data_IF_520707181326
#
_entry.id   IF_520707181326
#
_cell.length_a   1.000
_cell.length_b   1.000
_cell.length_c   1.000
_cell.angle_alpha   90.00
_cell.angle_beta   90.00
_cell.angle_gamma   90.00
#
_symmetry.space_group_name_H-M   'P 1'
#
loop_
_entity.id
_entity.type
_entity.pdbx_description
1 polymer ?
#
# COMPACT_ATOMS: atom_id res chain seq x y z
N UNK A 1 3.00 -51.37 -72.60
CA UNK A 1 2.48 -52.28 -71.38
C UNK A 1 4.18 -53.35 -70.61
N UNK A 2 4.11 -53.31 -69.40
CA UNK A 2 4.73 -54.18 -68.33
C UNK A 2 6.13 -53.53 -68.07
N UNK A 3 6.42 -52.87 -67.66
CA UNK A 3 7.94 -52.57 -66.89
C UNK A 3 8.01 -51.22 -66.17
N UNK A 4 6.48 -50.27 -65.78
CA UNK A 4 6.90 -49.56 -65.11
C UNK A 4 6.13 -49.52 -63.15
N UNK A 5 5.02 -50.77 -63.48
CA UNK A 5 4.31 -51.02 -62.09
C UNK A 5 4.98 -51.60 -61.20
N UNK A 6 5.83 -52.78 -61.44
CA UNK A 6 6.74 -53.15 -60.53
C UNK A 6 7.81 -52.74 -59.61
N UNK A 7 8.20 -51.44 -60.26
CA UNK A 7 9.17 -50.61 -59.26
C UNK A 7 8.22 -49.83 -57.61
N UNK A 8 6.50 -49.69 -58.15
CA UNK A 8 5.95 -48.91 -57.43
C UNK A 8 5.57 -49.67 -55.91
N UNK A 9 5.76 -51.34 -55.99
CA UNK A 9 5.05 -51.96 -55.12
C UNK A 9 6.08 -52.31 -54.41
N UNK A 10 7.51 -52.59 -54.79
CA UNK A 10 8.83 -52.82 -53.61
C UNK A 10 9.02 -51.61 -52.85
N UNK A 11 8.53 -50.51 -52.95
CA UNK A 11 8.99 -49.02 -52.08
C UNK A 11 8.13 -48.75 -51.09
N UNK A 12 6.63 -49.67 -50.83
CA UNK A 12 5.76 -49.18 -50.18
C UNK A 12 5.86 -50.39 -49.04
N UNK A 13 5.98 -51.48 -49.10
CA UNK A 13 7.14 -52.27 -48.21
C UNK A 13 8.05 -52.14 -47.23
N UNK A 14 8.55 -51.69 -47.94
CA UNK A 14 9.83 -51.25 -47.13
C UNK A 14 10.05 -49.90 -45.89
N UNK A 15 8.81 -49.34 -46.35
CA UNK A 15 8.72 -48.33 -45.58
C UNK A 15 7.54 -48.50 -44.54
N UNK A 16 7.04 -49.86 -44.24
CA UNK A 16 5.76 -50.06 -43.21
C UNK A 16 7.21 -50.70 -42.11
N UNK A 17 8.05 -51.40 -42.27
CA UNK A 17 8.75 -51.88 -41.64
C UNK A 17 9.97 -51.31 -40.58
N UNK A 18 9.82 -50.02 -41.20
CA UNK A 18 11.21 -48.93 -40.54
C UNK A 18 10.42 -48.23 -39.53
N UNK A 19 9.01 -47.62 -39.53
CA UNK A 19 7.85 -46.83 -39.06
C UNK A 19 7.61 -48.02 -37.73
N UNK A 20 7.61 -49.17 -37.93
CA UNK A 20 6.96 -49.98 -36.38
C UNK A 20 8.02 -50.02 -35.21
N UNK A 21 9.26 -50.56 -35.99
CA UNK A 21 10.88 -50.01 -35.28
C UNK A 21 10.95 -48.80 -34.30
N UNK A 22 10.73 -47.62 -34.93
CA UNK A 22 11.05 -46.86 -34.27
C UNK A 22 10.27 -46.15 -33.79
N UNK A 23 8.59 -46.58 -33.65
CA UNK A 23 8.26 -46.33 -32.07
C UNK A 23 8.27 -47.34 -31.15
N UNK A 24 8.55 -48.34 -31.27
CA UNK A 24 8.92 -49.08 -30.51
C UNK A 24 10.28 -48.97 -29.91
N UNK A 25 10.99 -48.45 -30.30
CA UNK A 25 12.69 -48.13 -28.90
C UNK A 25 12.38 -46.73 -28.89
N UNK A 26 11.23 -45.89 -29.01
CA UNK A 26 11.23 -44.84 -28.56
C UNK A 26 9.70 -44.91 -26.96
N UNK A 27 9.15 -46.18 -27.45
CA UNK A 27 8.48 -46.23 -25.96
C UNK A 27 9.62 -47.05 -25.06
N UNK A 28 10.50 -47.45 -25.30
CA UNK A 28 10.79 -47.94 -24.39
C UNK A 28 12.41 -47.19 -23.80
N UNK A 29 12.78 -46.16 -24.68
CA UNK A 29 13.42 -45.25 -23.88
C UNK A 29 13.07 -44.02 -23.10
N UNK A 30 11.61 -44.31 -23.52
CA UNK A 30 10.50 -43.17 -22.32
C UNK A 30 10.26 -44.01 -20.88
N UNK A 31 10.63 -45.17 -20.94
CA UNK A 31 10.59 -46.02 -19.43
C UNK A 31 11.56 -46.33 -18.90
N UNK A 32 13.08 -45.85 -19.60
CA UNK A 32 13.89 -46.46 -18.84
C UNK A 32 14.86 -45.06 -18.50
N UNK A 33 14.53 -43.67 -18.86
CA UNK A 33 14.79 -42.40 -18.24
C UNK A 33 13.89 -41.52 -17.59
N UNK A 34 12.75 -42.74 -16.87
CA UNK A 34 11.87 -42.07 -15.39
C UNK A 34 12.69 -43.07 -14.78
N UNK A 35 13.64 -42.52 -14.52
CA UNK A 35 14.07 -42.65 -12.77
C UNK A 35 15.53 -42.13 -12.72
N UNK A 36 15.73 -40.41 -13.20
CA UNK A 36 15.96 -39.51 -12.32
C UNK A 36 14.98 -38.88 -11.32
N UNK A 37 15.40 -39.50 -10.22
CA UNK A 37 14.95 -38.99 -8.74
C UNK A 37 14.58 -37.71 -9.33
N UNK A 38 13.03 -37.90 -9.16
CA UNK A 38 12.37 -36.59 -8.10
C UNK A 38 12.61 -36.88 -6.76
N UNK A 39 13.54 -36.24 -6.23
CA UNK A 39 13.68 -36.31 -4.83
C UNK A 39 12.77 -35.29 -4.75
N UNK A 40 11.56 -35.53 -3.61
CA UNK A 40 11.12 -34.45 -2.86
C UNK A 40 11.50 -33.35 -2.50
N UNK A 41 11.91 -32.64 -3.13
CA UNK A 41 12.37 -31.21 -2.40
C UNK A 41 11.43 -31.15 -0.93
N UNK A 42 11.99 -31.74 -0.24
CA UNK A 42 11.03 -31.67 1.01
C UNK A 42 11.21 -30.15 1.70
N UNK A 43 9.94 -29.64 1.91
CA UNK A 43 10.39 -28.31 2.27
C UNK A 43 10.19 -28.32 3.73
N UNK A 44 11.43 -28.30 4.51
CA UNK A 44 12.02 -28.57 5.70
C UNK A 44 13.71 -28.45 5.78
N UNK A 45 13.92 -28.60 6.71
CA UNK A 45 14.91 -28.81 6.60
C UNK A 45 15.86 -29.56 6.25
N UNK A 46 17.25 -29.93 6.12
CA UNK A 46 17.79 -30.83 5.63
C UNK A 46 17.47 -32.41 6.31
N UNK A 47 17.08 -31.77 7.54
CA UNK A 47 17.09 -33.38 8.44
C UNK A 47 15.44 -33.63 8.44
N UNK A 48 14.86 -32.96 8.02
CA UNK A 48 13.23 -33.58 7.92
C UNK A 48 12.69 -32.64 9.09
N UNK A 49 13.11 -31.58 10.07
CA UNK A 49 12.26 -30.93 11.21
C UNK A 49 11.75 -29.65 10.47
N UNK A 50 11.00 -29.43 11.57
CA UNK A 50 10.11 -28.53 11.03
C UNK A 50 10.43 -26.85 10.77
N UNK A 51 10.47 -26.32 10.06
CA UNK A 51 10.98 -25.02 9.96
C UNK A 51 9.86 -23.84 10.25
N UNK A 52 9.36 -23.28 11.35
CA UNK A 52 8.79 -21.78 11.36
C UNK A 52 9.08 -20.81 10.70
N UNK A 53 10.06 -20.27 9.41
CA UNK A 53 10.42 -19.54 9.14
C UNK A 53 10.53 -19.37 7.67
N UNK A 54 10.03 -21.28 7.22
CA UNK A 54 10.41 -21.53 6.06
C UNK A 54 9.06 -22.36 5.50
N UNK A 55 7.94 -21.45 4.95
CA UNK A 55 6.60 -21.76 4.66
C UNK A 55 6.75 -23.11 3.21
N UNK A 56 6.08 -24.07 3.87
CA UNK A 56 5.78 -25.23 2.84
C UNK A 56 4.96 -24.57 1.29
N UNK A 57 5.07 -24.72 0.20
CA UNK A 57 4.20 -23.98 -0.69
C UNK A 57 3.25 -25.15 -1.28
N UNK A 58 4.45 -26.42 -1.25
CA UNK A 58 3.35 -27.55 -1.89
C UNK A 58 2.16 -28.15 -0.31
N UNK A 59 1.97 -27.65 0.81
CA UNK A 59 1.02 -27.41 1.69
C UNK A 59 0.47 -26.49 2.54
N UNK A 60 0.18 -25.23 2.24
CA UNK A 60 0.39 -24.04 3.01
C UNK A 60 -0.42 -24.15 4.06
N UNK A 61 -1.34 -24.92 4.00
CA UNK A 61 -2.44 -25.00 4.83
C UNK A 61 -1.92 -25.70 6.21
N UNK A 62 -1.47 -26.82 5.45
CA UNK A 62 -0.88 -27.87 7.08
C UNK A 62 0.15 -26.98 7.81
N UNK A 63 1.24 -26.50 6.70
CA UNK A 63 2.19 -25.85 6.93
C UNK A 63 1.87 -24.90 8.54
N UNK A 64 0.75 -23.88 8.12
CA UNK A 64 0.06 -22.83 9.08
C UNK A 64 -0.35 -23.28 10.72
N UNK A 65 -0.85 -24.27 10.18
CA UNK A 65 -2.07 -24.94 11.09
C UNK A 65 -0.65 -25.55 12.24
N UNK A 66 0.17 -26.04 11.67
CA UNK A 66 1.50 -26.79 12.70
C UNK A 66 2.19 -25.45 13.13
N UNK A 67 2.48 -24.20 12.52
CA UNK A 67 3.32 -22.98 13.03
C UNK A 67 2.72 -22.71 14.27
N UNK A 68 1.13 -22.13 13.91
CA UNK A 68 0.67 -21.83 14.95
C UNK A 68 0.42 -22.66 16.34
N UNK A 69 0.98 -24.02 16.30
CA UNK A 69 1.05 -24.81 17.56
C UNK A 69 2.34 -24.76 17.86
N UNK A 70 3.50 -24.63 17.42
CA UNK A 70 4.73 -24.84 17.86
C UNK A 70 5.91 -23.77 17.32
N UNK A 71 5.91 -22.64 17.47
CA UNK A 71 6.22 -21.51 17.11
C UNK A 71 6.27 -20.30 17.61
N UNK A 72 7.02 -19.72 18.08
CA UNK A 72 7.13 -18.34 18.39
C UNK A 72 6.91 -17.11 17.55
N UNK A 73 6.72 -15.61 18.22
CA UNK A 73 6.82 -14.79 16.86
C UNK A 73 8.17 -14.15 16.56
N UNK A 74 9.06 -15.21 17.33
CA UNK A 74 10.16 -14.85 16.53
C UNK A 74 11.24 -15.87 15.81
N UNK A 75 10.00 -16.79 15.42
CA UNK A 75 10.13 -17.92 14.10
C UNK A 75 11.35 -19.05 15.14
N UNK A 76 11.20 -19.78 16.44
CA UNK A 76 11.59 -20.22 17.06
C UNK A 76 10.56 -21.44 17.70
N UNK A 77 10.76 -22.56 17.62
CA UNK A 77 10.24 -24.02 18.04
C UNK A 77 10.32 -23.90 19.68
N UNK A 78 8.89 -23.99 19.57
CA UNK A 78 8.24 -24.06 21.11
C UNK A 78 8.48 -25.81 22.05
N UNK A 79 9.03 -26.49 22.90
CA UNK A 79 9.13 -27.63 23.14
C UNK A 79 8.18 -27.69 24.24
N UNK A 80 7.60 -28.23 24.69
CA UNK A 80 7.24 -28.38 25.95
C UNK A 80 8.18 -29.15 27.42
N UNK A 81 9.13 -29.37 26.96
CA UNK A 81 10.60 -29.13 27.79
C UNK A 81 11.01 -28.63 28.85
N UNK A 82 10.90 -27.05 28.90
CA UNK A 82 10.60 -26.15 30.02
C UNK A 82 9.95 -25.64 30.96
N UNK A 83 9.09 -26.44 31.43
CA UNK A 83 8.91 -26.15 32.66
C UNK A 83 9.60 -24.96 33.48
N UNK A 84 9.03 -24.33 34.18
CA UNK A 84 10.49 -23.11 34.78
C UNK A 84 10.14 -23.99 35.84
N UNK A 85 11.90 -23.87 36.41
CA UNK A 85 12.14 -24.01 37.70
C UNK A 85 12.30 -22.22 38.48
N UNK A 86 11.41 -22.18 39.53
CA UNK A 86 11.38 -20.99 40.10
C UNK A 86 12.66 -20.19 40.94
N UNK A 87 13.32 -19.43 40.17
CA UNK A 87 14.87 -18.94 40.70
C UNK A 87 14.71 -17.18 40.64
N UNK A 88 14.98 -16.56 41.30
CA UNK A 88 15.13 -15.05 41.39
C UNK A 88 16.26 -15.05 40.33
N UNK A 89 16.04 -13.87 39.90
CA UNK A 89 17.21 -12.90 39.62
C UNK A 89 17.46 -12.96 37.92
N UNK A 90 16.81 -12.77 37.40
CA UNK A 90 17.22 -11.81 35.64
C UNK A 90 17.07 -10.66 35.20
N UNK A 91 17.70 -10.14 35.31
CA UNK A 91 18.38 -8.71 35.30
C UNK A 91 17.84 -8.27 33.94
N UNK A 92 17.00 -6.88 34.14
CA UNK A 92 15.97 -6.27 33.13
C UNK A 92 16.87 -6.12 31.42
N UNK A 93 16.28 -6.77 30.80
CA UNK A 93 16.81 -7.06 29.29
C UNK A 93 15.83 -4.97 29.07
N UNK A 94 16.87 -4.39 28.63
CA UNK A 94 16.52 -2.97 28.15
C UNK A 94 15.31 -2.85 27.16
N UNK A 95 14.04 -2.81 27.75
CA UNK A 95 12.74 -2.60 26.78
C UNK A 95 13.63 -2.15 25.83
N UNK A 96 13.58 -2.67 24.40
CA UNK A 96 14.24 -1.67 22.98
C UNK A 96 13.09 -1.02 22.59
N UNK A 97 13.71 0.29 22.70
CA UNK A 97 12.90 1.74 22.21
C UNK A 97 12.17 1.36 21.53
N UNK A 98 10.89 2.11 21.38
CA UNK A 98 10.26 1.29 20.71
C UNK A 98 10.25 2.50 19.22
N UNK A 99 10.50 2.37 18.12
CA UNK A 99 10.04 2.70 17.36
C UNK A 99 9.04 3.88 16.92
N UNK A 100 9.52 5.40 17.33
CA UNK A 100 8.02 5.81 17.09
C UNK A 100 8.15 6.75 16.09
N UNK A 101 7.07 7.15 15.07
CA UNK A 101 6.60 8.25 13.90
C UNK A 101 7.51 9.38 14.12
N UNK A 102 8.23 9.75 13.00
CA UNK A 102 8.87 10.92 13.23
C UNK A 102 8.38 11.94 13.28
N UNK A 103 7.06 12.44 12.85
CA UNK A 103 5.96 13.35 12.95
C UNK A 103 4.38 12.98 13.89
N UNK A 104 4.66 12.21 15.15
CA UNK A 104 3.93 11.92 15.91
C UNK A 104 2.50 12.59 15.70
N UNK A 105 2.79 13.97 15.99
CA UNK A 105 1.53 15.13 16.03
C UNK A 105 0.56 14.77 14.84
N UNK A 106 1.02 14.39 13.79
CA UNK A 106 0.13 14.07 12.51
C UNK A 106 -0.96 12.84 12.50
N UNK A 107 -1.00 12.06 13.29
CA UNK A 107 -1.58 10.80 13.99
C UNK A 107 -2.34 10.84 15.00
N UNK A 108 -3.37 10.68 14.85
CA UNK A 108 -4.35 10.29 16.39
C UNK A 108 -5.05 8.90 16.30
N UNK A 109 -4.93 8.34 17.52
CA UNK A 109 -5.10 7.55 18.32
C UNK A 109 -6.57 7.45 18.97
N UNK A 110 -7.51 7.05 18.08
CA UNK A 110 -8.99 7.04 18.37
C UNK A 110 -9.71 7.09 19.63
N UNK A 111 -9.09 6.26 20.53
CA UNK A 111 -9.53 6.30 21.92
C UNK A 111 -8.49 7.58 22.73
N UNK A 112 -8.17 9.07 22.25
CA UNK A 112 -7.67 9.31 22.67
C UNK A 112 -9.07 10.59 23.40
N UNK A 113 -8.45 11.93 24.00
CA UNK A 113 -8.99 12.64 24.25
C UNK A 113 -9.72 13.90 22.66
N UNK A 114 -10.31 14.55 22.46
CA UNK A 114 -10.43 15.16 20.95
C UNK A 114 -10.35 16.62 21.52
N UNK A 115 -10.36 16.79 22.79
CA UNK A 115 -10.21 18.36 23.33
C UNK A 115 -9.65 19.67 22.34
N UNK A 116 -9.95 20.47 22.35
CA UNK A 116 -9.58 21.80 20.97
C UNK A 116 -9.30 21.80 19.82
N UNK A 117 -9.98 20.49 19.20
CA UNK A 117 -10.01 20.27 17.46
C UNK A 117 -11.19 20.34 17.04
N UNK A 118 -10.87 20.99 16.23
CA UNK A 118 -12.33 20.86 14.81
C UNK A 118 -12.63 19.30 14.26
N UNK A 119 -13.19 18.43 14.88
CA UNK A 119 -13.20 17.41 14.27
C UNK A 119 -13.81 17.24 12.29
N UNK A 120 -13.31 16.58 11.48
CA UNK A 120 -14.00 16.92 10.31
C UNK A 120 -14.04 15.60 9.68
N UNK A 121 -15.04 15.22 9.29
CA UNK A 121 -15.83 14.19 8.69
C UNK A 121 -16.31 14.57 7.09
N UNK A 122 -14.75 13.42 6.56
CA UNK A 122 -14.52 14.10 4.81
C UNK A 122 -15.57 13.48 4.43
N UNK A 123 -16.27 12.43 4.90
CA UNK A 123 -17.13 11.04 4.25
C UNK A 123 -18.18 11.98 3.53
N UNK A 124 -19.08 11.09 2.89
CA UNK A 124 -20.66 11.78 1.81
C UNK A 124 -21.29 12.26 3.58
N UNK A 125 -22.47 13.02 2.44
CA UNK A 125 -23.36 13.83 4.00
C UNK A 125 -24.88 12.56 3.92
N UNK A 126 -24.67 11.79 3.37
CA UNK A 126 -25.39 10.21 3.68
C UNK A 126 -24.77 9.59 4.62
N UNK A 127 -23.78 9.12 4.46
CA UNK A 127 -22.46 8.23 5.90
C UNK A 127 -22.91 9.33 7.11
N UNK A 128 -22.06 10.29 6.65
CA UNK A 128 -22.35 11.88 7.87
C UNK A 128 -23.74 11.69 8.48
N UNK A 129 -24.94 12.02 7.78
CA UNK A 129 -26.46 11.17 8.36
C UNK A 129 -26.51 10.78 8.99
N UNK A 130 -25.88 8.97 8.61
CA UNK A 130 -26.70 7.74 9.51
C UNK A 130 -25.84 7.97 10.48
N UNK A 131 -24.27 8.89 10.92
CA UNK A 131 -24.31 9.38 12.51
C UNK A 131 -22.42 9.52 12.19
N UNK A 132 -22.25 10.35 13.21
CA UNK A 132 -20.72 10.65 13.16
C UNK A 132 -20.49 10.63 14.53
N UNK A 133 -19.04 11.40 14.34
CA UNK A 133 -18.45 11.64 15.97
C UNK A 133 -18.96 13.35 16.80
N UNK A 134 -19.35 12.87 17.55
CA UNK A 134 -19.49 14.45 18.70
C UNK A 134 -18.78 15.45 18.07
N UNK A 135 -19.69 16.41 17.39
CA UNK A 135 -19.14 17.60 17.26
C UNK A 135 -18.13 18.01 16.01
N UNK A 136 -18.13 16.14 14.97
CA UNK A 136 -17.84 16.65 13.72
C UNK A 136 -18.58 17.53 12.69
N UNK A 137 -17.84 18.29 11.91
CA UNK A 137 -17.85 18.82 10.46
C UNK A 137 -18.26 18.00 9.45
N UNK A 138 -19.20 18.02 8.32
CA UNK A 138 -19.10 17.16 7.00
C UNK A 138 -18.35 18.13 6.55
N UNK A 139 -17.59 17.62 5.33
CA UNK A 139 -16.46 18.47 4.12
C UNK A 139 -16.48 17.17 3.44
N UNK A 140 -17.65 17.17 2.80
CA UNK A 140 -17.36 16.01 1.71
C UNK A 140 -16.63 15.99 0.91
N UNK A 141 -15.41 15.51 0.79
CA UNK A 141 -14.34 15.44 0.13
C UNK A 141 -14.46 16.04 -1.43
N UNK A 142 -15.86 15.61 -1.98
CA UNK A 142 -15.98 15.58 -3.55
C UNK A 142 -16.45 17.07 -3.65
N UNK A 143 -17.03 17.70 -2.77
CA UNK A 143 -17.44 19.39 -3.08
C UNK A 143 -16.44 20.63 -2.72
N UNK A 144 -15.06 19.71 -2.93
CA UNK A 144 -13.81 19.87 -3.38
C UNK A 144 -12.90 20.12 -3.94
N UNK A 145 -13.34 19.49 -5.52
CA UNK A 145 -12.92 18.86 -6.68
C UNK A 145 -13.56 19.52 -7.98
N UNK A 146 -13.04 19.29 -8.81
CA UNK A 146 -13.48 19.78 -9.78
C UNK A 146 -12.24 18.71 -11.10
N UNK A 147 -13.06 17.96 -11.64
CA UNK A 147 -12.86 16.98 -12.50
C UNK A 147 -11.90 15.81 -11.45
N UNK A 148 -12.18 15.74 -10.27
CA UNK A 148 -11.38 14.64 -10.24
C UNK A 148 -10.42 15.03 -9.48
N UNK A 149 -9.66 16.20 -9.62
CA UNK A 149 -8.63 17.01 -8.82
C UNK A 149 -8.96 18.53 -7.72
N UNK A 150 -8.19 18.58 -6.60
CA UNK A 150 -8.38 19.62 -5.80
C UNK A 150 -8.61 20.81 -7.06
N UNK A 151 -9.37 21.65 -6.15
CA UNK A 151 -10.28 22.96 -6.45
C UNK A 151 -9.80 24.00 -5.60
N UNK A 152 -8.84 24.81 -5.26
CA UNK A 152 -8.44 25.53 -4.19
C UNK A 152 -10.38 26.37 -4.18
N UNK A 153 -10.73 26.98 -4.75
CA UNK A 153 -11.83 27.90 -4.25
C UNK A 153 -12.99 27.35 -4.13
N UNK A 154 -12.74 25.69 -4.30
CA UNK A 154 -14.63 24.99 -3.57
C UNK A 154 -13.80 24.52 -2.55
N UNK A 155 -12.58 24.31 -2.06
CA UNK A 155 -12.25 23.60 -0.87
C UNK A 155 -12.20 24.74 0.32
N UNK A 156 -11.90 26.23 -0.30
CA UNK A 156 -11.98 27.45 0.25
C UNK A 156 -13.66 27.75 0.68
N UNK A 157 -14.50 27.62 -0.32
CA UNK A 157 -16.00 27.79 -0.05
C UNK A 157 -16.57 26.74 1.54
N UNK A 158 -15.72 25.54 1.12
CA UNK A 158 -16.03 23.91 1.67
C UNK A 158 -16.18 24.86 3.19
N UNK A 159 -14.68 25.07 3.25
CA UNK A 159 -14.12 25.28 4.53
C UNK A 159 -15.03 26.70 4.96
N UNK A 160 -15.21 27.48 4.70
CA UNK A 160 -15.96 28.54 5.11
C UNK A 160 -17.41 28.63 5.41
N UNK A 161 -18.25 27.05 4.64
CA UNK A 161 -19.54 26.56 4.85
C UNK A 161 -19.42 26.10 6.19
N UNK A 162 -18.39 25.32 6.73
CA UNK A 162 -18.74 24.49 8.15
C UNK A 162 -17.65 25.37 9.09
N UNK A 163 -17.28 26.76 9.01
CA UNK A 163 -16.80 27.82 9.60
C UNK A 163 -15.41 27.13 10.29
N UNK A 164 -14.12 27.06 9.09
CA UNK A 164 -13.07 26.07 9.54
C UNK A 164 -12.44 27.53 9.76
N UNK A 165 -11.57 27.67 10.85
CA UNK A 165 -10.60 29.01 10.69
C UNK A 165 -9.20 28.73 10.16
N UNK A 166 -8.54 29.29 10.06
CA UNK A 166 -6.53 29.37 9.40
C UNK A 166 -6.03 28.71 10.78
N UNK A 167 -6.24 29.33 12.03
CA UNK A 167 -6.16 29.18 13.65
C UNK A 167 -6.32 27.17 14.02
N UNK A 168 -7.37 26.72 13.57
CA UNK A 168 -8.00 25.37 14.09
C UNK A 168 -7.10 24.63 13.62
N UNK A 169 -7.07 23.58 14.97
CA UNK A 169 -6.42 22.13 15.01
C UNK A 169 -7.77 21.27 14.21
N UNK A 170 -7.22 20.68 13.11
CA UNK A 170 -7.93 20.33 12.27
C UNK A 170 -7.93 18.47 12.68
N UNK A 171 -9.17 17.65 13.09
CA UNK A 171 -8.69 16.09 13.33
C UNK A 171 -9.57 15.38 12.29
N UNK A 172 -9.09 15.18 10.90
CA UNK A 172 -9.56 14.09 9.58
C UNK A 172 -10.09 13.20 10.41
N UNK A 173 -11.04 12.45 9.68
CA UNK A 173 -11.28 11.15 9.32
C UNK A 173 -12.17 11.28 8.70
N UNK A 174 -12.22 10.35 8.01
CA UNK A 174 -12.91 9.39 6.60
C UNK A 174 -13.32 7.95 7.03
N UNK A 175 -14.02 7.25 6.10
CA UNK A 175 -14.87 5.92 6.61
C UNK A 175 -13.78 5.00 5.69
N UNK A 176 -14.60 4.15 5.11
CA UNK A 176 -13.61 2.78 3.98
C UNK A 176 -12.91 3.16 2.87
N UNK A 177 -13.10 4.50 2.76
CA UNK A 177 -12.09 5.46 1.58
C UNK A 177 -11.45 5.92 2.45
N UNK A 178 -9.59 5.85 1.67
CA UNK A 178 -8.84 6.90 2.62
C UNK A 178 -8.52 8.30 1.64
N UNK A 179 -10.14 9.04 1.72
CA UNK A 179 -9.83 10.44 1.33
C UNK A 179 -9.68 11.00 2.16
N UNK A 180 -9.58 10.56 3.36
CA UNK A 180 -9.14 11.23 4.45
C UNK A 180 -7.89 11.90 4.22
N UNK A 181 -7.02 10.78 3.47
CA UNK A 181 -5.34 11.33 2.79
C UNK A 181 -5.56 12.61 2.01
N UNK A 182 -6.49 12.82 1.02
CA UNK A 182 -6.83 13.57 0.10
C UNK A 182 -7.07 14.78 0.60
N UNK A 183 -8.20 14.64 1.67
CA UNK A 183 -8.04 16.04 2.41
C UNK A 183 -6.90 16.54 3.41
N UNK A 184 -6.06 15.85 4.04
CA UNK A 184 -5.05 15.92 5.00
C UNK A 184 -4.15 16.75 3.44
N UNK A 185 -3.62 16.30 2.71
CA UNK A 185 -2.93 16.65 1.67
C UNK A 185 -3.25 17.75 1.26
N UNK A 186 -4.27 18.22 1.41
CA UNK A 186 -5.08 19.10 0.36
C UNK A 186 -5.04 20.52 1.23
N UNK A 187 -5.50 20.23 2.45
CA UNK A 187 -5.25 21.71 3.66
C UNK A 187 -3.78 21.72 3.46
N UNK A 188 -2.54 20.66 3.80
CA UNK A 188 -1.46 20.63 3.78
C UNK A 188 -1.02 21.88 2.55
N UNK A 189 -1.14 21.62 1.26
CA UNK A 189 -0.98 22.47 -0.22
C UNK A 189 -1.47 23.57 0.44
N UNK A 190 -2.87 23.44 1.12
CA UNK A 190 -3.63 25.21 1.23
C UNK A 190 -3.19 25.89 2.24
N UNK A 191 -1.99 25.22 3.05
CA UNK A 191 -0.84 26.18 3.98
C UNK A 191 -1.59 25.85 5.41
N UNK A 192 -3.02 24.87 5.61
CA UNK A 192 -3.09 24.55 7.20
C UNK A 192 -2.39 24.21 7.64
N UNK A 193 -1.58 24.10 8.67
CA UNK A 193 -0.60 23.69 9.49
C UNK A 193 -1.00 22.49 10.74
N UNK A 194 -1.94 22.90 11.16
CA UNK A 194 -2.16 22.44 12.31
C UNK A 194 -3.27 20.88 11.90
N UNK A 195 -2.89 19.87 11.18
CA UNK A 195 -3.50 18.85 10.95
C UNK A 195 -3.07 18.08 11.40
N UNK A 196 -3.99 17.03 12.16
CA UNK A 196 -4.05 15.39 12.24
C UNK A 196 -4.96 14.73 11.68
N UNK A 197 -4.63 13.39 11.41
CA UNK A 197 -5.46 12.55 11.24
C UNK A 197 -5.83 11.18 11.89
N UNK A 198 -7.27 10.63 11.80
CA UNK A 198 -7.86 9.93 13.16
C UNK A 198 -7.13 8.40 12.44
N UNK A 199 -6.46 7.39 13.10
CA UNK A 199 -5.90 6.31 12.50
C UNK A 199 -6.87 5.17 12.65
N UNK A 200 -7.04 4.98 10.64
CA UNK A 200 -8.17 3.95 10.78
C UNK A 200 -9.91 4.53 11.05
N UNK A 201 -9.51 5.65 10.94
CA UNK A 201 -11.26 6.33 10.54
C UNK A 201 -12.22 6.27 11.18
N UNK A 202 -13.54 6.26 11.06
CA UNK A 202 -14.71 6.04 11.92
C UNK A 202 -14.83 5.23 12.63
N UNK A 203 -14.33 3.56 11.63
CA UNK A 203 -14.75 2.56 12.26
C UNK A 203 -13.44 1.74 13.60
N UNK A 204 -12.21 2.42 13.66
CA UNK A 204 -11.52 2.85 14.80
C UNK A 204 -12.04 3.13 15.82
N UNK A 205 -12.70 4.64 15.67
CA UNK A 205 -13.28 5.43 16.38
C UNK A 205 -14.29 4.47 17.18
N UNK A 206 -15.35 4.16 16.42
CA UNK A 206 -16.21 3.28 17.01
C UNK A 206 -16.11 2.04 18.40
N UNK A 207 -14.97 1.66 17.63
CA UNK A 207 -14.50 0.17 18.09
C UNK A 207 -13.65 0.10 19.54
N UNK A 208 -12.88 2.06 19.10
CA UNK A 208 -12.53 2.43 20.44
C UNK A 208 -13.39 3.01 21.62
N UNK A 209 -14.62 2.90 21.28
CA UNK A 209 -15.39 3.23 22.35
C UNK A 209 -15.88 4.44 22.26
N UNK A 210 -15.90 5.25 21.24
CA UNK A 210 -16.28 6.86 20.87
C UNK A 210 -17.93 6.94 20.71
N UNK A 211 -18.88 7.68 20.71
CA UNK A 211 -20.16 7.57 21.09
C UNK A 211 -20.26 7.84 19.16
N UNK A 212 -21.61 7.24 18.38
CA UNK A 212 -21.63 8.10 17.16
C UNK A 212 -22.95 8.95 17.35
N UNK A 213 -23.48 10.00 17.09
CA UNK A 213 -24.20 10.69 17.13
C UNK A 213 -24.65 11.29 16.10
N UNK A 214 -26.16 12.35 15.63
CA UNK A 214 -26.83 12.98 14.19
C UNK A 214 -26.68 13.71 14.85
N UNK A 215 -26.21 14.90 15.88
CA UNK A 215 -26.49 16.18 16.26
C UNK A 215 -25.49 16.62 15.17
N UNK A 216 -25.87 18.03 14.10
CA UNK A 216 -24.84 18.74 13.42
C UNK A 216 -24.73 20.26 14.19
N UNK A 217 -23.79 20.47 14.13
CA UNK A 217 -23.52 21.41 15.28
C UNK A 217 -24.16 22.72 14.44
N UNK A 218 -24.27 23.93 15.42
CA UNK A 218 -24.68 25.17 14.39
C UNK A 218 -23.68 26.04 14.27
N UNK A 219 -23.13 26.15 12.73
CA UNK A 219 -22.01 26.51 12.58
C UNK A 219 -22.38 28.15 11.81
N UNK A 220 -21.12 28.94 12.53
CA UNK A 220 -21.24 30.28 11.73
C UNK A 220 -20.13 30.16 10.62
N UNK A 221 -20.64 30.43 9.31
CA UNK A 221 -19.30 30.50 8.27
C UNK A 221 -17.91 31.60 8.52
N UNK A 222 -17.37 30.79 8.10
CA UNK A 222 -16.00 31.27 8.43
C UNK A 222 -15.33 32.60 7.52
N UNK A 223 -13.98 33.25 7.49
CA UNK A 223 -13.69 34.02 6.75
C UNK A 223 -12.27 33.30 6.36
N UNK A 224 -11.81 31.60 5.87
CA UNK A 224 -10.93 31.09 5.91
C UNK A 224 -10.37 31.48 4.60
N UNK A 225 -9.44 31.91 4.42
CA UNK A 225 -8.28 31.88 3.27
C UNK A 225 -7.09 30.89 2.92
N UNK A 226 -6.89 30.14 1.52
CA UNK A 226 -5.72 29.25 1.62
C UNK A 226 -4.29 30.21 1.59
N UNK A 227 -3.66 30.11 1.70
CA UNK A 227 -2.04 30.16 1.48
C UNK A 227 -1.21 29.31 1.07
N UNK A 228 -1.46 29.33 -0.48
CA UNK A 228 -1.04 28.00 -1.37
C UNK A 228 0.47 27.63 -1.03
N UNK A 229 1.37 26.21 -0.48
CA UNK A 229 2.38 25.76 -0.64
C UNK A 229 3.30 25.50 -1.90
N UNK A 230 3.60 26.24 -3.03
CA UNK A 230 3.58 25.80 -4.38
C UNK A 230 4.35 24.48 -4.34
N UNK A 231 5.05 24.09 -3.89
CA UNK A 231 6.38 23.03 -3.51
C UNK A 231 5.48 21.24 -2.86
N UNK A 232 4.39 21.74 -2.53
CA UNK A 232 3.32 20.16 -1.94
C UNK A 232 2.71 19.54 -3.76
N UNK A 233 2.80 20.65 -4.89
CA UNK A 233 1.89 20.17 -5.86
C UNK A 233 3.06 20.27 -6.95
N UNK A 234 3.26 19.67 -7.83
CA UNK A 234 3.79 19.81 -9.10
C UNK A 234 2.87 19.72 -10.26
N UNK A 235 2.88 20.89 -10.92
CA UNK A 235 1.92 21.16 -11.97
C UNK A 235 2.71 20.74 -13.25
N UNK A 236 1.84 20.95 -14.32
CA UNK A 236 2.47 20.28 -16.09
C UNK A 236 3.63 21.01 -16.22
N UNK A 237 3.54 22.37 -16.20
CA UNK A 237 4.23 23.48 -16.68
C UNK A 237 5.56 23.30 -15.73
N UNK A 238 5.77 22.40 -14.08
CA UNK A 238 6.97 22.57 -13.77
C UNK A 238 7.26 21.06 -13.60
N UNK A 239 6.77 20.46 -14.40
CA UNK A 239 7.15 18.99 -14.66
C UNK A 239 7.98 18.35 -15.26
N UNK A 240 9.06 19.13 -16.06
CA UNK A 240 9.62 18.69 -16.77
C UNK A 240 11.21 19.44 -15.91
N UNK A 241 10.81 20.73 -14.87
CA UNK A 241 12.33 20.88 -14.16
C UNK A 241 12.54 20.09 -12.70
N UNK A 242 10.98 19.30 -12.13
CA UNK A 242 11.27 18.43 -11.18
C UNK A 242 12.01 17.39 -11.93
N UNK A 243 11.64 16.79 -13.12
CA UNK A 243 12.51 15.42 -13.54
C UNK A 243 13.94 15.70 -13.76
N UNK A 244 14.49 17.20 -14.08
CA UNK A 244 15.50 17.35 -14.22
C UNK A 244 16.57 17.56 -13.02
N UNK A 245 16.07 17.19 -11.78
CA UNK A 245 16.57 17.48 -10.38
C UNK A 245 16.90 16.18 -10.41
N UNK A 246 18.51 16.19 -9.62
CA UNK A 246 18.69 14.96 -8.93
C UNK A 246 18.99 14.76 -7.37
N UNK A 247 18.35 15.38 -6.80
CA UNK A 247 17.20 15.63 -5.66
C UNK A 247 16.78 14.66 -5.41
N UNK A 248 15.72 14.06 -6.47
CA UNK A 248 14.19 13.26 -6.22
C UNK A 248 14.34 11.91 -6.22
N UNK A 249 13.41 11.45 -6.01
CA UNK A 249 12.82 10.20 -6.14
C UNK A 249 11.60 9.89 -6.71
N UNK A 250 11.03 9.69 -7.62
CA UNK A 250 9.77 9.42 -7.94
C UNK A 250 9.19 8.12 -7.90
N UNK A 251 7.78 8.14 -7.29
CA UNK A 251 7.06 6.72 -6.39
C UNK A 251 5.75 7.01 -7.48
N UNK A 252 5.73 5.66 -7.57
CA UNK A 252 4.36 5.53 -8.52
C UNK A 252 3.05 4.60 -7.38
N UNK A 253 2.47 5.58 -6.68
CA UNK A 253 1.54 5.10 -5.69
C UNK A 253 0.45 3.81 -6.21
N UNK A 254 0.13 3.85 -7.81
CA UNK A 254 -0.70 2.89 -7.75
C UNK A 254 -0.40 1.23 -7.96
N UNK A 255 -1.23 0.46 -7.90
CA UNK A 255 -0.68 -0.92 -8.27
C UNK A 255 0.07 -1.61 -9.55
N UNK A 256 1.11 -2.29 -8.83
CA UNK A 256 1.93 -3.01 -9.75
C UNK A 256 1.78 -3.34 -11.08
N UNK A 257 0.53 -3.77 -11.54
CA UNK A 257 0.18 -3.84 -12.89
C UNK A 257 -0.02 -2.52 -13.73
N UNK A 258 -0.88 -1.47 -13.00
CA UNK A 258 -0.63 -0.51 -13.70
C UNK A 258 0.54 0.31 -13.96
N UNK A 259 1.50 0.01 -12.93
CA UNK A 259 3.10 0.91 -13.26
C UNK A 259 3.58 0.12 -14.37
N UNK A 260 3.53 -1.26 -14.12
CA UNK A 260 4.12 -2.00 -15.66
C UNK A 260 3.42 -1.44 -16.88
N UNK A 261 2.41 -1.30 -17.21
CA UNK A 261 1.52 -0.96 -18.33
C UNK A 261 2.09 0.50 -19.01
N UNK A 262 1.86 1.45 -17.66
CA UNK A 262 2.69 2.85 -17.81
C UNK A 262 3.16 3.38 -16.69
N UNK A 263 4.17 4.59 -16.51
CA UNK A 263 4.92 5.00 -15.48
C UNK A 263 5.42 6.76 -16.21
N UNK A 264 5.81 7.14 -15.21
CA UNK A 264 6.04 8.64 -15.25
C UNK A 264 7.73 8.54 -16.05
N UNK A 265 8.34 7.56 -15.43
CA UNK A 265 9.40 7.52 -16.25
C UNK A 265 10.12 6.76 -15.66
N UNK A 266 11.52 6.12 -16.73
CA UNK A 266 12.37 4.97 -16.11
C UNK A 266 12.63 5.07 -15.03
N UNK A 267 13.23 6.44 -14.00
CA UNK A 267 13.33 6.38 -12.78
C UNK A 267 12.07 6.24 -11.78
N UNK A 268 10.94 5.73 -12.27
CA UNK A 268 9.88 5.17 -11.42
C UNK A 268 9.69 4.32 -10.57
N UNK A 269 9.66 4.34 -9.17
CA UNK A 269 9.53 3.47 -8.35
C UNK A 269 8.80 2.77 -7.52
N UNK A 270 8.33 1.76 -7.92
CA UNK A 270 6.64 1.73 -8.11
C UNK A 270 6.60 1.23 -5.98
N UNK A 271 5.74 1.67 -5.38
CA UNK A 271 5.42 1.66 -3.85
C UNK A 271 3.97 1.66 -3.80
N UNK A 272 3.29 0.35 -3.92
CA UNK A 272 1.81 0.08 -3.30
C UNK A 272 1.79 0.97 -2.42
N UNK A 273 0.35 1.93 -2.16
CA UNK A 273 0.13 2.48 -0.78
C UNK A 273 -0.34 1.36 0.29
N UNK A 274 -1.25 0.55 -0.44
CA UNK A 274 -1.93 -0.48 0.56
C UNK A 274 -0.80 -0.88 1.21
N UNK A 275 0.57 -1.38 0.45
CA UNK A 275 1.20 -1.97 1.71
C UNK A 275 1.89 -1.14 2.86
N UNK A 276 1.31 0.15 3.27
CA UNK A 276 1.39 0.95 4.11
C UNK A 276 0.57 1.09 5.11
N UNK A 277 -0.14 0.28 5.02
CA UNK A 277 -1.38 0.38 6.02
C UNK A 277 -1.85 -0.98 6.42
N UNK A 278 -2.74 -1.76 7.74
CA UNK A 278 -3.09 -2.66 7.72
C UNK A 278 -4.52 -2.98 7.23
N UNK A 279 -5.92 -4.04 7.54
CA UNK A 279 -6.60 -3.39 7.59
C UNK A 279 -7.66 -2.48 8.08
N UNK A 280 -8.63 -1.94 7.29
CA UNK A 280 -9.71 -0.85 7.78
C UNK A 280 -8.76 0.63 7.47
N UNK A 281 -7.30 0.44 6.70
CA UNK A 281 -6.73 2.13 6.83
C UNK A 281 -6.03 2.57 7.97
N UNK A 282 -5.85 1.70 8.26
CA UNK A 282 -5.33 1.73 9.76
C UNK A 282 -3.24 1.39 9.72
N UNK A 283 -2.84 2.48 9.81
CA UNK A 283 -1.70 2.59 9.37
C UNK A 283 -0.39 1.61 10.14
N UNK A 284 0.50 1.16 9.20
CA UNK A 284 1.36 0.12 9.92
C UNK A 284 2.78 1.00 10.98
N UNK A 285 2.69 0.67 12.10
CA UNK A 285 3.45 1.41 13.17
C UNK A 285 4.71 2.05 12.15
N UNK A 286 5.65 2.29 13.23
CA UNK A 286 6.74 3.18 12.72
C UNK A 286 8.02 2.32 12.64
N UNK A 287 7.69 1.09 13.11
CA UNK A 287 9.28 0.21 12.71
C UNK A 287 8.90 -0.59 11.61
N UNK A 288 7.91 -0.73 10.86
CA UNK A 288 7.15 -1.89 10.07
C UNK A 288 7.11 -0.48 8.37
N UNK A 289 7.00 0.81 8.77
CA UNK A 289 7.04 1.30 7.94
C UNK A 289 8.45 2.19 7.75
N UNK A 290 9.59 2.06 8.83
CA UNK A 290 11.12 2.11 8.69
C UNK A 290 11.05 1.11 7.52
N UNK A 291 11.04 -0.35 7.92
CA UNK A 291 11.84 -1.43 7.27
C UNK A 291 11.28 -1.06 6.00
N UNK A 292 10.35 -0.66 5.56
CA UNK A 292 9.24 -0.85 4.10
C UNK A 292 10.24 0.32 3.46
N UNK A 293 9.98 1.63 4.15
CA UNK A 293 10.43 2.52 3.24
C UNK A 293 11.82 3.12 3.49
N UNK A 294 12.47 2.58 4.61
CA UNK A 294 14.44 2.91 4.35
C UNK A 294 15.23 2.30 3.69
N UNK A 295 14.28 0.89 3.24
CA UNK A 295 15.15 -0.18 2.23
C UNK A 295 15.36 0.88 0.76
N UNK A 296 14.83 1.63 0.93
CA UNK A 296 13.88 2.23 -1.07
C UNK A 296 14.16 3.17 -0.74
N UNK A 297 13.95 3.98 0.06
CA UNK A 297 13.65 6.00 0.13
C UNK A 297 15.27 6.40 0.80
N UNK A 298 15.97 7.96 0.09
CA UNK A 298 16.61 8.77 0.18
C UNK A 298 16.17 9.45 1.39
N UNK A 299 16.38 10.09 2.59
CA UNK A 299 15.64 10.69 3.81
C UNK A 299 16.28 12.27 3.30
N UNK A 300 17.03 12.44 2.48
CA UNK A 300 17.85 13.31 2.19
C UNK A 300 16.91 13.62 0.72
N UNK A 301 16.54 13.22 0.04
CA UNK A 301 16.21 13.51 -1.14
C UNK A 301 14.22 14.12 -1.01
N UNK A 302 13.71 14.48 -2.40
CA UNK A 302 12.50 14.98 -2.24
C UNK A 302 11.80 13.95 -2.98
N UNK A 303 11.05 13.47 -2.56
CA UNK A 303 9.91 12.44 -3.13
C UNK A 303 8.56 12.80 -4.11
N UNK A 304 8.84 12.54 -5.05
CA UNK A 304 7.70 13.01 -6.00
C UNK A 304 6.52 11.75 -6.33
N UNK A 305 5.21 12.32 -5.52
CA UNK A 305 4.42 10.84 -5.40
C UNK A 305 3.29 10.88 -6.56
N UNK A 306 3.05 9.81 -7.25
CA UNK A 306 2.06 9.99 -8.39
C UNK A 306 0.88 8.92 -8.45
N UNK A 307 0.04 9.26 -9.16
CA UNK A 307 -0.93 7.66 -9.14
C UNK A 307 -1.74 7.89 -8.19
N UNK A 308 -2.68 9.36 -8.04
CA UNK A 308 -4.17 9.27 -7.39
C UNK A 308 -5.11 8.86 -7.66
N UNK A 309 -5.59 7.97 -6.82
CA UNK A 309 -6.10 7.96 -5.63
C UNK A 309 -4.85 7.77 -4.27
N UNK A 310 -4.05 6.73 -4.74
CA UNK A 310 -3.38 6.20 -4.08
C UNK A 310 -2.14 7.04 -3.33
N UNK A 311 -1.85 7.92 -4.36
CA UNK A 311 -0.91 9.00 -4.12
C UNK A 311 -1.01 9.80 -3.00
N UNK A 312 -2.09 9.70 -2.51
CA UNK A 312 -2.68 10.98 -1.03
C UNK A 312 -2.02 10.24 0.02
N UNK A 313 -2.51 9.39 0.03
CA UNK A 313 -2.59 7.94 1.07
C UNK A 313 -0.83 7.40 1.32
N UNK A 314 0.19 7.41 0.32
CA UNK A 314 1.61 7.66 0.13
C UNK A 314 2.48 8.49 0.74
N UNK A 315 1.85 9.83 0.40
CA UNK A 315 1.54 11.10 0.58
C UNK A 315 2.37 11.27 2.46
N UNK A 316 0.58 10.89 2.78
CA UNK A 316 0.13 10.74 4.40
C UNK A 316 1.66 9.86 5.12
N UNK A 317 1.77 8.66 4.71
CA UNK A 317 2.91 7.99 5.01
C UNK A 317 4.34 8.42 5.29
N UNK A 318 4.21 9.07 4.34
CA UNK A 318 5.72 9.84 3.64
C UNK A 318 6.25 10.62 4.54
N UNK A 319 5.38 11.68 5.04
CA UNK A 319 4.75 13.05 5.92
C UNK A 319 5.27 12.46 7.57
N UNK A 320 4.41 11.54 7.69
CA UNK A 320 4.59 10.60 9.06
C UNK A 320 5.98 10.32 9.44
N UNK A 321 6.56 9.38 8.52
CA UNK A 321 8.13 9.13 8.79
C UNK A 321 9.30 9.89 8.55
N UNK A 322 8.87 11.85 8.31
CA UNK A 322 9.52 12.42 8.18
C UNK A 322 10.42 12.55 6.91
N UNK A 323 9.59 12.35 5.88
CA UNK A 323 9.95 12.63 4.00
C UNK A 323 10.02 13.81 4.07
N UNK A 324 10.85 14.27 3.08
CA UNK A 324 10.27 15.67 2.21
C UNK A 324 9.57 15.14 0.95
N UNK A 325 8.37 15.52 0.83
CA UNK A 325 7.19 14.73 -0.06
C UNK A 325 6.80 15.88 -1.03
N UNK A 326 6.38 15.68 -2.47
CA UNK A 326 5.63 16.75 -3.30
C UNK A 326 4.95 15.83 -4.37
N UNK A 327 3.83 16.03 -4.48
CA UNK A 327 2.92 15.58 -5.05
C UNK A 327 2.38 15.50 -6.28
N UNK A 328 2.34 14.91 -7.89
CA UNK A 328 1.44 15.05 -8.86
C UNK A 328 -0.06 14.68 -8.78
N UNK A 329 -0.96 15.22 -9.02
CA UNK A 329 -2.02 15.16 -8.63
C UNK A 329 -2.69 14.71 -10.05
N UNK A 330 -3.60 13.94 -9.79
CA UNK A 330 -4.04 13.44 -11.52
C UNK A 330 -3.57 12.46 -12.34
N UNK A 331 -4.03 12.62 -13.84
CA UNK A 331 -3.87 11.40 -14.98
C UNK A 331 -2.94 12.13 -16.18
N UNK A 332 -2.40 13.43 -15.89
CA UNK A 332 -2.54 13.97 -17.41
C UNK A 332 -1.16 13.80 -17.64
N UNK A 333 0.04 13.04 -16.49
CA UNK A 333 1.26 13.13 -16.72
C UNK A 333 1.78 12.15 -17.80
N UNK A 334 0.48 10.98 -18.17
CA UNK A 334 0.24 9.94 -18.97
C UNK A 334 0.25 10.74 -20.34
N UNK A 335 -0.36 11.82 -20.36
CA UNK A 335 -0.42 12.28 -22.00
C UNK A 335 1.08 13.46 -22.56
N UNK A 336 2.49 13.23 -21.47
CA UNK A 336 3.13 13.89 -21.60
C UNK A 336 4.63 13.35 -22.16
N UNK A 337 5.26 13.62 -23.06
CA UNK A 337 6.61 12.98 -23.73
C UNK A 337 7.28 12.55 -22.79
N UNK A 338 7.02 12.58 -21.00
CA UNK A 338 8.24 11.93 -20.24
C UNK A 338 7.80 10.43 -20.24
N UNK A 339 6.16 10.19 -20.36
CA UNK A 339 5.27 9.13 -20.42
C UNK A 339 6.11 7.92 -20.55
N UNK A 340 6.17 6.33 -20.17
CA UNK A 340 6.41 5.66 -20.79
C UNK A 340 5.51 4.70 -21.01
N UNK A 341 4.76 3.99 -22.23
CA UNK A 341 4.35 3.06 -22.02
C UNK A 341 4.37 2.07 -22.82
N UNK A 342 3.92 0.59 -22.26
CA UNK A 342 4.71 -0.58 -23.16
C UNK A 342 3.35 -0.89 -23.86
N UNK A 343 2.21 -0.39 -23.74
CA UNK A 343 0.94 -0.42 -24.73
C UNK A 343 0.91 0.43 -25.83
N UNK A 344 1.55 -0.14 -26.92
CA UNK A 344 1.40 1.08 -28.28
C UNK A 344 -0.09 0.65 -28.97
#
# INVERSE_FOLDING_TARGET
MGQSKQRFIDGVHIKSSIVAGAIIFQLILAVLNLNMIISPVQAGTEDGSFCCTCPDYANFDAWLAKKAQICDNAGNIITPASKPSNGNGGKDAPAEKAIEYAEPQLIFSAGSKTDGTVIIDVRTPEEYAKGHLQGARNLNWMDTQSKGNLNPALMELALRKIGVNNSDHLLIYGGSDDMSSYIFWALSYLGHKNLTKIDGGIDQAINAGQPMVKSVPNLKESNYTSHVVPSLLVTENQLGKWLNRTDIQILDARDFSEYGLAKLTNAALPLDAPKLYQDNFKINDAKTLGDILGRRLDKTKTQLVYGTPGAYSLFYALELMGYNVTLLEGSWWKDTKWAISIVR
#
